data_IF_939360100847
#
_entry.id   IF_939360100847
#
_cell.length_a   1.000
_cell.length_b   1.000
_cell.length_c   1.000
_cell.angle_alpha   90.00
_cell.angle_beta   90.00
_cell.angle_gamma   90.00
#
_symmetry.space_group_name_H-M   'P 1'
#
loop_
_entity.id
_entity.type
_entity.pdbx_description
1 polymer ?
#
# COMPACT_ATOMS: atom_id res chain seq x y z
N UNK A 1 29.73 -26.84 -1.05
CA UNK A 1 28.72 -27.18 -2.07
C UNK A 1 29.09 -27.31 -3.46
N UNK A 2 28.46 -29.01 -3.59
CA UNK A 2 29.13 -29.25 -5.19
C UNK A 2 28.45 -28.09 -6.49
N UNK A 3 29.64 -27.91 -6.94
CA UNK A 3 29.39 -26.84 -8.30
C UNK A 3 28.14 -27.66 -9.31
N UNK A 4 27.93 -28.72 -9.43
CA UNK A 4 26.91 -29.28 -10.69
C UNK A 4 25.47 -28.97 -9.60
N UNK A 5 24.98 -28.92 -8.22
CA UNK A 5 23.84 -28.59 -7.92
C UNK A 5 23.74 -27.19 -7.66
N UNK A 6 24.53 -26.36 -8.25
CA UNK A 6 24.38 -24.55 -8.21
C UNK A 6 23.35 -24.47 -9.71
N UNK A 7 24.32 -25.06 -11.15
CA UNK A 7 23.74 -25.08 -12.42
C UNK A 7 22.56 -25.53 -12.80
N UNK A 8 22.10 -27.15 -11.92
CA UNK A 8 20.42 -27.53 -12.08
C UNK A 8 19.39 -26.64 -11.18
N UNK A 9 20.01 -25.78 -9.93
CA UNK A 9 19.37 -25.32 -9.15
C UNK A 9 19.03 -23.98 -9.98
N UNK A 10 19.77 -23.00 -10.73
CA UNK A 10 19.65 -21.78 -11.73
C UNK A 10 18.33 -22.04 -12.85
N UNK A 11 18.94 -23.55 -13.41
CA UNK A 11 18.33 -23.33 -14.85
C UNK A 11 16.69 -23.69 -13.98
N UNK A 12 16.45 -24.55 -13.14
CA UNK A 12 15.50 -24.30 -12.56
C UNK A 12 14.50 -23.34 -12.43
N UNK A 13 15.33 -22.16 -11.51
CA UNK A 13 15.01 -21.19 -11.14
C UNK A 13 14.13 -20.28 -12.67
N UNK A 14 15.48 -20.33 -13.38
CA UNK A 14 15.08 -19.94 -15.14
C UNK A 14 13.73 -20.65 -15.40
N UNK A 15 13.83 -21.63 -15.70
CA UNK A 15 12.73 -22.44 -15.89
C UNK A 15 11.26 -21.87 -15.17
N UNK A 16 11.36 -21.96 -13.71
CA UNK A 16 10.42 -21.63 -12.82
C UNK A 16 9.66 -19.85 -13.24
N UNK A 17 10.49 -18.54 -13.04
CA UNK A 17 10.67 -17.74 -13.68
C UNK A 17 10.11 -17.12 -14.90
N UNK A 18 10.31 -18.02 -16.05
CA UNK A 18 9.74 -18.08 -17.49
C UNK A 18 8.54 -18.63 -17.50
N UNK A 19 8.19 -19.02 -16.81
CA UNK A 19 6.36 -20.23 -16.88
C UNK A 19 7.34 -21.20 -17.33
N UNK A 20 8.32 -21.73 -17.96
CA UNK A 20 8.41 -23.71 -18.70
C UNK A 20 8.31 -24.25 -17.68
N UNK A 21 7.56 -24.51 -16.47
CA UNK A 21 7.60 -25.66 -15.48
C UNK A 21 6.30 -25.98 -15.46
N UNK A 22 5.97 -26.96 -16.16
CA UNK A 22 4.65 -27.33 -16.39
C UNK A 22 3.71 -28.01 -15.17
N UNK A 23 4.53 -27.58 -13.62
CA UNK A 23 4.51 -27.93 -12.40
C UNK A 23 3.36 -27.18 -11.95
N UNK A 24 3.78 -25.78 -12.06
CA UNK A 24 3.61 -24.67 -11.64
C UNK A 24 3.25 -23.39 -12.06
N UNK A 25 2.27 -23.25 -11.72
CA UNK A 25 1.66 -21.64 -12.65
C UNK A 25 2.12 -20.53 -11.52
N UNK A 26 3.57 -20.01 -12.15
CA UNK A 26 4.33 -18.41 -11.36
C UNK A 26 3.90 -17.36 -12.57
N UNK A 27 2.71 -17.19 -13.06
CA UNK A 27 2.63 -15.94 -13.75
C UNK A 27 2.19 -14.55 -12.72
N UNK A 28 2.79 -13.76 -13.04
CA UNK A 28 2.33 -12.23 -12.06
C UNK A 28 1.07 -12.23 -11.88
N UNK A 29 -0.28 -12.52 -12.88
CA UNK A 29 -1.34 -12.20 -12.80
C UNK A 29 -2.05 -13.31 -11.52
N UNK A 30 -1.10 -14.32 -11.10
CA UNK A 30 -1.92 -15.61 -10.53
C UNK A 30 -1.26 -14.93 -9.11
N UNK A 31 -0.02 -14.24 -9.22
CA UNK A 31 0.74 -13.58 -8.07
C UNK A 31 -0.42 -12.77 -7.20
N UNK A 32 -0.84 -12.11 -7.87
CA UNK A 32 -1.43 -10.84 -7.59
C UNK A 32 -2.89 -11.48 -7.21
N UNK A 33 -3.62 -12.14 -7.90
CA UNK A 33 -4.81 -12.69 -7.45
C UNK A 33 -4.28 -13.74 -6.06
N UNK A 34 -3.20 -14.61 -5.73
CA UNK A 34 -3.11 -15.23 -4.58
C UNK A 34 -3.27 -14.19 -3.26
N UNK A 35 -2.43 -13.46 -3.59
CA UNK A 35 -2.12 -12.20 -3.16
C UNK A 35 -2.88 -11.22 -2.63
N UNK A 36 -4.03 -11.30 -3.78
CA UNK A 36 -5.24 -10.47 -3.37
C UNK A 36 -5.81 -11.49 -2.12
N UNK A 37 -6.61 -12.92 -2.74
CA UNK A 37 -7.26 -13.37 -1.95
C UNK A 37 -7.20 -13.85 -0.82
N UNK A 38 -5.78 -13.75 -0.16
CA UNK A 38 -4.80 -14.07 0.84
C UNK A 38 -4.99 -12.44 1.84
N UNK A 39 -4.88 -11.64 1.50
CA UNK A 39 -4.90 -10.50 1.78
C UNK A 39 -6.59 -9.96 2.36
N UNK A 40 -7.45 -10.32 1.73
CA UNK A 40 -9.01 -10.35 1.71
C UNK A 40 -9.62 -11.11 2.60
N UNK A 41 -9.51 -12.13 2.80
CA UNK A 41 -9.55 -13.27 3.85
C UNK A 41 -9.03 -12.70 5.23
N UNK A 42 -7.98 -12.05 5.46
CA UNK A 42 -7.91 -11.34 6.57
C UNK A 42 -8.36 -10.15 7.23
N UNK A 43 -8.90 -9.80 5.91
CA UNK A 43 -10.38 -8.46 6.54
C UNK A 43 -11.49 -8.92 6.91
N UNK A 44 -11.56 -10.32 6.81
CA UNK A 44 -13.22 -10.92 7.17
C UNK A 44 -13.11 -10.49 8.53
N UNK A 45 -14.76 -10.58 8.44
CA UNK A 45 -15.56 -10.00 9.73
C UNK A 45 -15.51 -8.07 9.91
N UNK A 46 -14.73 -7.39 9.11
CA UNK A 46 -14.73 -6.05 9.16
C UNK A 46 -15.89 -5.59 8.23
N UNK A 47 -16.41 -4.50 9.06
CA UNK A 47 -17.58 -4.22 8.09
C UNK A 47 -17.13 -2.94 7.14
N UNK A 48 -15.92 -2.25 7.58
CA UNK A 48 -15.32 -1.52 6.93
C UNK A 48 -14.30 -1.31 6.90
N UNK A 49 -13.05 -1.26 5.63
CA UNK A 49 -11.71 -1.23 5.36
C UNK A 49 -11.53 -0.10 4.90
N UNK A 50 -9.90 0.43 5.00
CA UNK A 50 -9.49 1.50 4.81
C UNK A 50 -8.77 1.06 3.53
N UNK A 51 -8.51 1.30 2.64
CA UNK A 51 -7.68 0.81 1.14
C UNK A 51 -6.56 1.93 0.62
N UNK A 52 -5.53 2.09 1.27
CA UNK A 52 -4.27 2.81 0.80
C UNK A 52 -4.25 2.50 -0.62
N UNK A 53 -4.10 2.97 -1.88
CA UNK A 53 -4.02 2.82 -2.97
C UNK A 53 -2.37 3.85 -3.39
N UNK A 54 -1.23 3.31 -3.44
CA UNK A 54 -0.33 4.02 -3.47
C UNK A 54 0.70 3.97 -4.94
N UNK A 55 1.51 4.33 -5.52
CA UNK A 55 2.68 3.54 -6.72
C UNK A 55 4.04 4.14 -5.94
N UNK A 56 4.67 2.97 -6.38
CA UNK A 56 6.04 3.29 -6.16
C UNK A 56 7.01 3.00 -7.28
N UNK A 57 7.92 3.25 -7.54
CA UNK A 57 8.81 3.45 -8.76
C UNK A 57 10.20 2.00 -8.23
N UNK A 58 10.22 1.17 -9.54
CA UNK A 58 10.80 0.21 -9.32
C UNK A 58 12.35 0.37 -10.04
N UNK A 59 13.30 1.46 -9.50
CA UNK A 59 13.91 2.30 -10.46
C UNK A 59 15.59 1.10 -10.66
N UNK A 60 15.68 1.16 -11.84
CA UNK A 60 16.38 0.42 -12.70
C UNK A 60 17.61 1.88 -13.36
N UNK A 61 18.82 2.58 -12.43
CA UNK A 61 19.23 3.70 -13.14
C UNK A 61 20.46 3.29 -14.26
N UNK A 62 21.01 1.73 -13.69
CA UNK A 62 22.03 1.58 -14.65
C UNK A 62 21.78 0.65 -15.45
N UNK A 63 20.63 0.37 -15.64
CA UNK A 63 19.90 -0.76 -17.20
C UNK A 63 19.60 -0.27 -18.26
N UNK A 64 19.92 -0.48 -19.35
CA UNK A 64 20.16 -0.01 -20.51
C UNK A 64 19.06 -0.76 -21.68
N UNK A 65 19.02 -2.31 -21.63
CA UNK A 65 18.28 -3.19 -22.41
C UNK A 65 17.31 -3.96 -21.90
N UNK A 66 16.83 -3.51 -20.56
CA UNK A 66 15.25 -4.52 -20.45
C UNK A 66 14.32 -3.84 -20.95
N UNK A 67 13.50 -5.12 -21.49
CA UNK A 67 12.20 -4.79 -22.18
C UNK A 67 11.09 -4.11 -21.23
N UNK A 68 10.34 -3.41 -22.29
CA UNK A 68 9.85 -2.34 -21.90
C UNK A 68 10.48 -1.74 -20.84
N UNK A 69 11.78 -1.10 -20.67
CA UNK A 69 12.05 -0.49 -20.15
C UNK A 69 11.30 1.31 -19.99
N UNK A 70 11.00 1.26 -18.93
CA UNK A 70 10.32 2.90 -18.52
C UNK A 70 11.42 4.18 -18.14
N UNK A 71 10.62 4.95 -17.83
CA UNK A 71 11.43 6.75 -17.14
C UNK A 71 10.23 6.70 -15.78
N UNK A 72 10.79 6.33 -14.60
CA UNK A 72 9.88 6.80 -13.42
C UNK A 72 10.70 7.42 -12.49
N UNK A 73 10.22 8.13 -11.37
CA UNK A 73 10.74 9.14 -10.55
C UNK A 73 11.74 8.34 -9.35
N UNK A 74 13.22 9.63 -9.72
CA UNK A 74 14.16 8.89 -8.48
C UNK A 74 13.84 9.37 -6.93
N UNK A 75 14.79 9.51 -6.53
CA UNK A 75 14.39 10.14 -5.05
C UNK A 75 14.79 11.51 -5.13
N UNK A 76 15.48 11.83 -6.07
CA UNK A 76 15.33 13.16 -5.79
C UNK A 76 14.60 14.08 -7.11
N UNK A 77 13.74 13.40 -7.63
CA UNK A 77 12.53 13.60 -8.51
C UNK A 77 12.80 13.74 -9.82
N UNK A 78 13.87 13.34 -10.44
CA UNK A 78 14.17 13.49 -11.61
C UNK A 78 14.00 11.95 -12.26
N UNK A 79 13.62 12.32 -13.81
CA UNK A 79 13.52 10.83 -14.01
C UNK A 79 14.46 9.85 -14.76
N UNK A 80 14.41 8.65 -14.40
CA UNK A 80 15.32 7.58 -14.49
C UNK A 80 14.84 6.45 -14.66
N UNK A 81 15.39 5.74 -15.47
CA UNK A 81 14.66 4.18 -16.08
C UNK A 81 14.46 3.62 -15.07
N UNK A 82 13.52 2.74 -14.90
CA UNK A 82 12.60 1.54 -14.28
C UNK A 82 11.10 1.28 -15.18
N UNK A 83 10.32 0.76 -13.78
CA UNK A 83 8.59 -0.03 -14.40
C UNK A 83 8.31 0.74 -12.57
N UNK A 84 6.87 1.08 -13.21
CA UNK A 84 5.84 1.30 -12.59
C UNK A 84 5.37 0.11 -11.31
N UNK A 85 4.92 0.30 -10.04
CA UNK A 85 4.51 -0.23 -9.30
C UNK A 85 3.52 0.33 -8.86
N UNK A 86 2.17 -0.15 -8.42
CA UNK A 86 1.05 0.20 -7.74
C UNK A 86 0.90 -1.18 -6.19
N UNK A 87 -0.04 -0.36 -5.41
CA UNK A 87 0.26 -1.85 -4.10
C UNK A 87 -1.49 -0.61 -3.51
N UNK A 88 -2.11 -1.97 -2.78
CA UNK A 88 -3.03 -1.86 -2.19
C UNK A 88 -3.10 -2.14 -0.89
N UNK A 89 -3.09 -1.35 0.51
CA UNK A 89 -2.49 -1.52 1.94
C UNK A 89 -4.15 -1.81 2.41
N UNK A 90 -4.75 -2.85 2.89
CA UNK A 90 -5.85 -2.76 3.97
C UNK A 90 -5.71 -2.58 4.71
N UNK A 91 -6.12 -1.97 5.51
CA UNK A 91 -6.57 -1.51 7.07
C UNK A 91 -8.09 -1.51 7.87
N UNK A 92 -7.73 -2.24 8.21
CA UNK A 92 -9.33 -2.79 9.55
C UNK A 92 -9.44 -2.02 10.50
N UNK A 93 -10.48 -1.82 11.37
CA UNK A 93 -10.82 -1.10 12.15
C UNK A 93 -10.20 -1.42 13.63
N UNK A 94 -9.86 -2.79 13.65
CA UNK A 94 -9.26 -3.63 14.82
C UNK A 94 -7.33 -2.99 14.75
N UNK A 95 -7.10 -2.24 13.96
CA UNK A 95 -5.38 -2.25 13.18
C UNK A 95 -4.95 -3.52 12.39
N UNK A 96 -5.20 -4.54 12.33
CA UNK A 96 -4.86 -5.42 11.49
C UNK A 96 -4.92 -4.65 9.63
N UNK A 97 -3.52 -5.54 9.73
CA UNK A 97 -3.05 -4.69 8.01
C UNK A 97 -2.89 -5.87 7.01
N UNK A 98 -3.18 -5.92 5.46
CA UNK A 98 -3.04 -6.88 4.70
C UNK A 98 -2.77 -5.98 3.42
N UNK A 99 -1.72 -6.68 2.31
CA UNK A 99 -1.29 -5.95 0.90
C UNK A 99 -2.47 -6.60 0.29
N UNK A 100 -3.28 -6.14 -0.25
CA UNK A 100 -4.54 -6.47 -0.53
C UNK A 100 -4.59 -6.74 -2.32
N UNK A 101 -3.25 -6.07 -2.91
CA UNK A 101 -3.13 -5.86 -4.82
C UNK A 101 -1.62 -5.04 -4.86
N UNK A 102 -0.74 -5.87 -5.43
CA UNK A 102 0.38 -5.61 -6.30
C UNK A 102 -0.04 -6.00 -7.88
N UNK A 103 0.51 -4.97 -8.49
CA UNK A 103 1.12 -4.57 -10.04
C UNK A 103 2.67 -3.87 -9.90
N UNK A 104 3.65 -4.93 -10.82
CA UNK A 104 4.41 -3.84 -11.88
C UNK A 104 4.09 -3.67 -13.23
N UNK A 105 3.93 -2.48 -13.73
CA UNK A 105 3.55 -2.09 -15.10
C UNK A 105 4.66 -1.29 -16.04
N UNK A 106 4.53 -1.23 -16.91
CA UNK A 106 5.66 -0.24 -17.67
C UNK A 106 4.30 0.44 -18.83
N UNK A 107 4.78 1.96 -19.20
CA UNK A 107 3.80 2.45 -20.21
C UNK A 107 4.12 2.11 -21.43
N UNK A 108 5.38 0.85 -21.86
CA UNK A 108 5.78 0.78 -23.17
C UNK A 108 5.63 -0.68 -23.03
N UNK A 109 5.03 -1.28 -22.25
CA UNK A 109 4.54 -3.04 -22.29
C UNK A 109 3.38 -3.03 -23.83
N UNK A 110 3.45 -3.58 -24.41
CA UNK A 110 2.35 -4.51 -25.34
C UNK A 110 1.15 -4.43 -24.00
N UNK A 111 -0.10 -3.97 -24.59
CA UNK A 111 -1.04 -3.95 -24.15
C UNK A 111 -1.62 -3.03 -22.93
N UNK A 112 -0.37 -2.23 -22.61
CA UNK A 112 -1.05 -0.86 -21.48
C UNK A 112 -1.75 0.31 -22.70
N UNK A 113 -2.89 0.57 -21.67
CA UNK A 113 -4.08 1.43 -21.95
C UNK A 113 -3.59 3.02 -21.47
N UNK A 114 -3.58 2.69 -20.28
CA UNK A 114 -3.30 3.71 -19.38
C UNK A 114 -2.96 3.25 -18.10
N UNK A 115 -2.59 4.78 -17.09
CA UNK A 115 -2.45 4.51 -15.66
C UNK A 115 -4.19 4.45 -14.53
N UNK A 116 -4.72 5.42 -15.17
CA UNK A 116 -5.98 5.13 -14.64
C UNK A 116 -7.21 3.63 -14.95
N UNK A 117 -6.57 2.69 -16.23
CA UNK A 117 -6.93 1.44 -16.24
C UNK A 117 -5.99 0.25 -16.02
N UNK A 118 -5.22 0.79 -14.93
CA UNK A 118 -4.29 -0.01 -13.92
C UNK A 118 -4.87 0.00 -12.66
N UNK A 119 -5.18 1.83 -12.39
CA UNK A 119 -6.22 1.90 -11.14
C UNK A 119 -7.71 1.21 -10.96
N UNK A 120 -7.94 1.30 -12.30
CA UNK A 120 -9.39 0.74 -12.56
C UNK A 120 -9.05 -0.85 -12.00
N UNK A 121 -8.46 -1.66 -12.44
CA UNK A 121 -8.14 -3.03 -12.60
C UNK A 121 -7.56 -3.32 -10.71
N UNK A 122 -7.08 -2.38 -9.95
CA UNK A 122 -6.67 -3.05 -9.06
C UNK A 122 -8.01 -2.66 -8.09
N UNK A 123 -8.93 -1.77 -8.23
CA UNK A 123 -9.90 -1.42 -7.15
C UNK A 123 -11.11 -2.41 -7.59
N UNK A 124 -10.99 -2.98 -8.31
CA UNK A 124 -12.58 -3.99 -9.04
C UNK A 124 -11.64 -5.48 -8.25
N UNK A 125 -10.39 -5.87 -8.74
CA UNK A 125 -9.85 -6.67 -7.89
C UNK A 125 -10.14 -6.86 -6.44
N UNK A 126 -9.25 -5.85 -5.51
CA UNK A 126 -9.39 -5.80 -3.94
C UNK A 126 -10.96 -5.29 -3.86
N UNK A 127 -11.96 -4.54 -4.51
CA UNK A 127 -13.43 -4.45 -3.96
C UNK A 127 -14.19 -6.21 -4.15
N UNK A 128 -13.76 -6.86 -5.36
CA UNK A 128 -14.18 -8.16 -5.42
C UNK A 128 -13.97 -9.34 -4.45
N UNK A 129 -12.76 -9.28 -4.37
CA UNK A 129 -12.58 -10.04 -3.11
C UNK A 129 -12.77 -9.57 -2.15
N UNK A 130 -13.13 -8.22 -1.37
CA UNK A 130 -13.54 -7.91 0.14
C UNK A 130 -14.71 -7.92 -0.06
N UNK A 131 -15.31 -8.10 -1.15
CA UNK A 131 -17.02 -8.60 -1.16
C UNK A 131 -17.08 -9.62 -0.54
N UNK A 132 -16.40 -10.89 -1.56
CA UNK A 132 -16.39 -12.16 -0.80
C UNK A 132 -16.40 -12.50 0.42
N UNK A 133 -15.07 -11.50 1.16
CA UNK A 133 -14.74 -11.81 2.76
C UNK A 133 -16.29 -10.69 3.37
N UNK A 134 -17.33 -10.30 2.86
CA UNK A 134 -18.45 -9.72 3.51
C UNK A 134 -18.16 -7.71 4.09
N UNK A 135 -17.06 -7.91 3.40
CA UNK A 135 -16.47 -6.40 3.95
C UNK A 135 -17.58 -5.48 2.77
N UNK A 136 -18.33 -5.06 3.51
CA UNK A 136 -19.57 -4.05 2.55
C UNK A 136 -18.81 -2.36 2.50
N UNK A 137 -17.92 -1.79 2.92
CA UNK A 137 -17.92 -0.68 3.30
C UNK A 137 -15.98 -0.30 2.90
N UNK A 138 -16.15 0.01 1.58
CA UNK A 138 -14.61 0.47 1.25
C UNK A 138 -14.12 2.06 1.37
N UNK A 139 -13.21 2.77 2.08
CA UNK A 139 -12.89 3.88 1.80
C UNK A 139 -11.16 4.06 1.34
N UNK A 140 -11.34 4.39 -0.22
CA UNK A 140 -9.82 4.70 -0.93
C UNK A 140 -9.21 5.66 -0.42
N UNK A 141 -8.28 5.58 0.31
CA UNK A 141 -7.32 7.06 0.52
C UNK A 141 -6.47 7.09 -0.45
N UNK A 142 -6.28 8.33 -0.54
CA UNK A 142 -5.38 8.62 -2.25
C UNK A 142 -4.66 9.55 -2.43
N UNK A 143 -3.44 9.34 -2.64
CA UNK A 143 -2.59 10.44 -3.03
C UNK A 143 -3.03 11.28 -3.78
N UNK A 144 -2.35 12.91 -4.10
CA UNK A 144 -2.50 13.98 -4.91
C UNK A 144 -1.99 12.98 -6.56
N UNK A 145 -1.45 12.04 -6.42
CA UNK A 145 -1.33 11.90 -8.09
C UNK A 145 -2.47 10.86 -8.64
N UNK A 146 -3.52 10.32 -7.52
CA UNK A 146 -4.71 9.87 -8.06
C UNK A 146 -5.97 10.84 -8.36
N UNK A 147 -5.97 12.30 -7.91
CA UNK A 147 -6.73 13.08 -7.49
C UNK A 147 -6.95 13.71 -9.61
N UNK A 148 -7.77 12.46 -9.79
CA UNK A 148 -8.14 12.42 -11.33
C UNK A 148 -9.64 12.22 -11.29
N UNK A 149 -10.25 13.01 -12.14
CA UNK A 149 -12.02 13.32 -12.13
C UNK A 149 -12.51 12.27 -12.39
N UNK A 150 -11.97 11.54 -13.61
CA UNK A 150 -12.11 10.00 -14.02
C UNK A 150 -12.38 8.81 -13.25
N UNK A 151 -10.90 8.68 -12.00
CA UNK A 151 -10.91 7.58 -11.27
C UNK A 151 -11.94 7.77 -10.33
N UNK A 152 -11.84 9.32 -9.72
CA UNK A 152 -13.20 9.72 -8.44
C UNK A 152 -14.72 9.30 -8.88
N UNK A 153 -14.95 9.20 -10.65
CA UNK A 153 -16.22 9.51 -10.85
C UNK A 153 -16.75 7.58 -11.24
N UNK A 154 -15.08 6.97 -11.55
CA UNK A 154 -15.31 5.80 -11.45
C UNK A 154 -15.84 5.09 -9.97
N UNK A 155 -14.79 5.67 -9.25
CA UNK A 155 -14.70 5.12 -7.43
C UNK A 155 -16.50 5.17 -6.93
N UNK A 156 -17.07 6.53 -6.99
CA UNK A 156 -18.40 6.62 -6.61
C UNK A 156 -19.43 5.87 -7.58
N UNK A 157 -19.15 5.52 -9.25
CA UNK A 157 -19.77 5.11 -9.90
C UNK A 157 -19.82 3.64 -9.32
N UNK A 158 -19.13 2.91 -8.69
CA UNK A 158 -18.54 1.78 -8.08
C UNK A 158 -19.23 1.32 -6.49
N UNK A 159 -19.93 2.69 -6.38
CA UNK A 159 -20.54 2.86 -4.59
C UNK A 159 -19.40 2.36 -3.91
N UNK A 160 -18.36 3.28 -4.00
CA UNK A 160 -17.25 3.29 -3.09
C UNK A 160 -16.56 4.29 -2.42
N UNK A 161 -16.34 4.59 -1.62
CA UNK A 161 -15.85 5.57 -0.97
C UNK A 161 -14.62 6.27 -0.66
N UNK A 162 -14.39 7.57 -1.14
CA UNK A 162 -13.11 8.07 -1.29
C UNK A 162 -12.47 9.04 -0.37
N UNK A 163 -11.01 9.14 -0.35
CA UNK A 163 -10.79 10.37 0.38
C UNK A 163 -9.57 10.56 -0.48
N UNK A 164 -9.20 11.30 -1.27
CA UNK A 164 -8.24 12.18 -1.78
C UNK A 164 -7.21 13.68 -1.59
N UNK A 165 -5.96 14.16 -1.50
CA UNK A 165 -5.44 14.68 -1.32
C UNK A 165 -5.78 15.78 -2.73
N UNK A 166 -5.87 16.97 -2.89
CA UNK A 166 -6.48 17.57 -4.10
C UNK A 166 -5.08 18.00 -4.52
N UNK A 167 -4.85 17.69 -6.13
CA UNK A 167 -3.79 18.20 -6.63
C UNK A 167 -3.96 19.85 -7.33
N UNK A 168 -5.84 19.54 -8.06
CA UNK A 168 -6.19 20.54 -8.61
C UNK A 168 -6.80 21.58 -7.94
N UNK A 169 -6.46 22.77 -7.21
CA UNK A 169 -7.16 23.69 -6.63
C UNK A 169 -7.66 24.36 -7.58
N UNK A 170 -7.27 24.81 -8.43
CA UNK A 170 -8.28 25.42 -9.41
C UNK A 170 -9.16 24.78 -9.98
N UNK A 171 -9.77 23.47 -9.86
CA UNK A 171 -10.74 22.39 -10.22
C UNK A 171 -11.75 23.44 -9.79
N UNK A 172 -13.02 23.85 -11.20
CA UNK A 172 -14.06 24.00 -11.03
C UNK A 172 -14.94 23.31 -9.80
N UNK A 173 -15.58 23.99 -9.01
CA UNK A 173 -16.90 23.47 -8.47
C UNK A 173 -18.04 24.19 -7.46
N UNK A 174 -19.04 23.70 -7.35
CA UNK A 174 -19.92 25.10 -6.86
C UNK A 174 -20.60 24.86 -5.29
N UNK A 175 -20.03 25.50 -5.04
CA UNK A 175 -21.44 25.56 -4.02
C UNK A 175 -22.50 24.69 -3.36
N UNK A 176 -23.24 25.00 -4.71
CA UNK A 176 -24.61 23.89 -4.24
C UNK A 176 -24.84 24.03 -5.84
N UNK A 177 -25.90 22.93 -5.87
CA UNK A 177 -25.72 22.52 -7.22
C UNK A 177 -26.74 23.78 -8.07
N UNK A 178 -25.77 24.43 -9.61
CA UNK A 178 -27.12 25.12 -10.36
C UNK A 178 -26.42 26.80 -10.01
N UNK A 179 -25.68 27.07 -8.61
CA UNK A 179 -24.54 28.15 -8.25
C UNK A 179 -23.03 28.12 -9.35
N UNK A 180 -22.56 29.40 -9.48
CA UNK A 180 -21.67 30.00 -10.10
C UNK A 180 -20.58 28.82 -9.89
N UNK A 181 -19.64 28.12 -10.98
CA UNK A 181 -18.42 27.11 -10.48
C UNK A 181 -17.23 28.34 -10.24
N UNK A 182 -16.65 28.08 -9.12
CA UNK A 182 -15.35 28.40 -8.52
C UNK A 182 -14.48 27.87 -8.33
N UNK A 183 -13.01 28.01 -8.68
CA UNK A 183 -11.73 27.47 -8.19
C UNK A 183 -12.28 26.66 -6.73
N UNK A 184 -11.46 25.50 -6.83
CA UNK A 184 -11.96 24.44 -5.18
C UNK A 184 -11.13 25.34 -4.09
N UNK A 185 -10.29 26.64 -4.83
CA UNK A 185 -9.71 27.10 -3.59
C UNK A 185 -9.94 28.12 -2.91
N UNK A 186 -10.80 28.83 -4.01
CA UNK A 186 -11.48 30.04 -3.74
C UNK A 186 -13.15 29.72 -3.05
N UNK A 187 -13.44 28.31 -2.83
CA UNK A 187 -14.41 28.00 -2.85
C UNK A 187 -14.41 27.72 -1.05
N UNK A 188 -13.61 27.20 -0.86
CA UNK A 188 -12.69 26.57 0.40
C UNK A 188 -12.25 27.92 1.53
N UNK A 189 -12.12 29.13 0.67
CA UNK A 189 -11.64 30.49 1.96
C UNK A 189 -13.58 31.14 2.25
N UNK A 190 -14.64 30.20 1.54
CA UNK A 190 -16.17 30.59 2.47
C UNK A 190 -16.38 29.21 3.36
N UNK A 191 -15.33 28.31 3.45
CA UNK A 191 -15.04 27.34 4.30
C UNK A 191 -15.06 27.95 5.89
N UNK A 192 -16.46 26.82 6.37
CA UNK A 192 -16.40 27.09 8.13
C UNK A 192 -15.30 26.18 8.86
N UNK A 193 -14.69 26.78 10.34
CA UNK A 193 -13.97 25.68 11.06
C UNK A 193 -14.42 24.93 11.27
N UNK A 194 -14.40 23.26 11.52
CA UNK A 194 -15.07 22.06 11.37
C UNK A 194 -14.04 21.75 13.18
N UNK A 195 -12.76 21.99 13.13
CA UNK A 195 -12.43 21.13 14.46
C UNK A 195 -10.99 21.79 14.47
N UNK A 196 -10.47 21.63 15.48
CA UNK A 196 -8.45 21.97 15.29
C UNK A 196 -8.14 20.30 16.09
N UNK A 197 -6.87 20.13 15.04
CA UNK A 197 -6.61 18.78 15.66
C UNK A 197 -4.95 19.37 16.21
N UNK A 198 -4.83 18.34 17.61
CA UNK A 198 -3.78 18.42 18.18
C UNK A 198 -2.30 17.44 17.32
N UNK A 199 -1.51 17.93 17.01
CA UNK A 199 -0.31 16.58 16.75
C UNK A 199 1.37 16.91 16.50
N UNK A 200 2.01 15.94 17.38
CA UNK A 200 3.25 16.16 16.87
C UNK A 200 3.81 16.06 15.85
N UNK A 201 4.98 16.82 15.57
CA UNK A 201 5.10 16.86 14.61
C UNK A 201 6.76 16.61 15.44
N UNK A 202 7.37 15.38 14.72
CA UNK A 202 8.91 15.51 14.93
C UNK A 202 9.97 16.01 13.59
N UNK A 203 10.62 16.85 14.58
CA UNK A 203 11.38 17.59 13.83
C UNK A 203 13.25 17.29 14.05
N UNK A 204 14.14 17.49 13.35
CA UNK A 204 15.33 16.70 13.66
C UNK A 204 16.57 18.54 13.72
N UNK A 205 17.19 18.78 14.69
CA UNK A 205 17.76 19.56 14.21
C UNK A 205 18.80 19.49 14.11
N UNK A 206 19.80 20.85 13.49
CA UNK A 206 20.89 20.35 12.86
C UNK A 206 22.29 19.63 13.39
N UNK A 207 21.79 19.25 14.66
CA UNK A 207 22.47 18.24 15.62
C UNK A 207 22.28 16.74 15.43
N UNK A 208 20.90 16.42 15.16
CA UNK A 208 20.40 15.55 14.70
C UNK A 208 19.65 14.97 16.61
N UNK A 209 19.15 15.77 17.20
CA UNK A 209 18.13 15.84 18.19
C UNK A 209 17.26 16.13 17.59
N UNK A 210 16.24 14.75 18.09
CA UNK A 210 15.07 14.78 17.97
C UNK A 210 14.50 15.46 19.15
N UNK A 211 13.76 16.55 17.87
CA UNK A 211 12.60 17.86 18.82
C UNK A 211 10.85 17.41 18.73
N UNK A 212 10.23 16.93 19.50
CA UNK A 212 9.08 17.04 19.28
C UNK A 212 8.14 18.36 19.18
N UNK A 213 7.69 18.81 18.08
CA UNK A 213 6.78 20.17 18.45
C UNK A 213 5.59 19.99 18.43
N UNK A 214 4.53 20.44 19.23
CA UNK A 214 2.80 20.43 19.20
C UNK A 214 2.41 21.24 18.17
N UNK A 215 1.92 20.53 17.15
CA UNK A 215 1.16 21.28 15.52
C UNK A 215 -0.30 21.67 15.91
N UNK A 216 -1.08 22.53 15.93
CA UNK A 216 -2.31 22.68 16.04
C UNK A 216 -2.61 23.04 14.73
N UNK A 217 -3.45 21.96 13.83
CA UNK A 217 -4.22 21.80 12.57
C UNK A 217 -5.41 22.46 12.50
N UNK A 218 -5.97 23.56 11.89
CA UNK A 218 -7.40 23.71 12.31
C UNK A 218 -7.73 23.30 10.63
N UNK A 219 -9.11 22.57 10.90
CA UNK A 219 -9.79 22.02 9.85
C UNK A 219 -11.29 22.88 9.69
N UNK A 220 -10.95 23.24 7.89
CA UNK A 220 -12.33 23.57 7.23
C UNK A 220 -12.46 22.91 6.29
N UNK A 221 -13.95 23.47 6.34
CA UNK A 221 -14.66 22.01 5.44
C UNK A 221 -16.04 22.52 5.17
N UNK A 222 -16.68 22.66 3.83
CA UNK A 222 -17.43 22.76 3.68
C UNK A 222 -18.34 21.25 1.77
N UNK A 223 -19.36 21.54 2.33
CA UNK A 223 -19.69 20.32 0.75
C UNK A 223 -19.77 21.03 -0.55
N UNK A 224 -19.00 20.89 -1.52
CA UNK A 224 -18.67 21.13 -2.79
C UNK A 224 -19.32 20.13 -3.74
N UNK A 225 -19.61 20.90 -5.27
CA UNK A 225 -20.18 19.71 -6.20
C UNK A 225 -19.12 19.79 -7.63
N UNK A 226 -18.91 18.68 -7.44
CA UNK A 226 -18.12 18.91 -8.84
C UNK A 226 -18.86 18.77 -10.30
N UNK A 227 -19.02 19.43 -11.37
CA UNK A 227 -20.12 20.09 -12.24
C UNK A 227 -19.77 18.25 -13.03
N UNK A 228 -21.04 18.27 -13.73
CA UNK A 228 -20.65 17.21 -14.81
C UNK A 228 -22.59 16.45 -15.05
N UNK A 229 -22.46 15.45 -15.88
CA UNK A 229 -23.79 14.84 -16.37
C UNK A 229 -24.80 14.26 -14.85
N UNK A 230 -23.36 13.87 -14.33
CA UNK A 230 -23.70 13.10 -12.71
C UNK A 230 -23.10 13.78 -11.57
N UNK A 231 -23.40 15.31 -11.14
CA UNK A 231 -22.45 15.93 -10.25
C UNK A 231 -21.71 14.92 -8.98
N UNK A 232 -20.75 15.28 -8.87
CA UNK A 232 -19.84 14.43 -8.07
C UNK A 232 -20.29 15.52 -6.55
N UNK A 233 -20.99 14.95 -5.85
CA UNK A 233 -21.11 15.75 -4.57
C UNK A 233 -19.90 15.16 -3.30
N UNK A 234 -18.75 16.13 -2.58
CA UNK A 234 -17.92 16.37 -2.25
C UNK A 234 -17.77 17.02 -0.40
N UNK A 235 -17.31 16.16 0.22
CA UNK A 235 -16.93 17.01 1.20
C UNK A 235 -15.41 17.85 0.72
N UNK A 236 -15.34 18.64 1.18
CA UNK A 236 -14.29 19.04 0.97
C UNK A 236 -13.63 19.99 2.28
N UNK A 237 -12.10 19.38 2.61
CA UNK A 237 -11.64 19.93 3.95
C UNK A 237 -10.30 20.77 3.56
N UNK A 238 -10.14 21.75 4.04
CA UNK A 238 -8.90 22.55 4.11
C UNK A 238 -8.06 22.49 5.59
N UNK A 239 -6.89 22.30 5.44
CA UNK A 239 -5.83 22.12 6.59
C UNK A 239 -4.93 22.92 6.83
N UNK A 240 -5.22 23.50 7.98
CA UNK A 240 -4.03 25.09 8.21
C UNK A 240 -3.56 25.22 9.58
N UNK A 241 -1.95 25.28 9.19
CA UNK A 241 -1.17 25.23 10.71
C UNK A 241 -0.32 26.54 10.24
N UNK A 242 0.24 27.00 11.33
CA UNK A 242 1.39 28.05 11.38
C UNK A 242 2.56 27.41 10.49
N UNK A 243 2.92 26.20 10.92
CA UNK A 243 4.13 25.52 10.59
C UNK A 243 4.13 24.58 8.85
N UNK A 244 2.57 25.05 7.98
CA UNK A 244 2.70 24.95 7.00
C UNK A 244 2.58 26.07 5.88
N UNK A 245 3.00 27.59 6.38
CA UNK A 245 3.66 28.48 5.79
C UNK A 245 2.80 28.98 4.38
N UNK A 246 1.53 28.71 4.92
CA UNK A 246 0.70 28.79 3.36
C UNK A 246 0.53 27.20 2.63
N UNK A 247 0.77 26.19 2.76
CA UNK A 247 1.04 25.39 1.96
C UNK A 247 0.02 24.08 2.83
N UNK A 248 -1.30 24.16 3.07
CA UNK A 248 -2.37 23.92 3.70
C UNK A 248 -2.49 22.46 2.45
N UNK A 249 -3.23 21.22 3.43
CA UNK A 249 -3.85 19.77 2.63
C UNK A 249 -5.13 20.96 2.30
N UNK A 250 -5.49 19.96 0.97
CA UNK A 250 -6.64 19.95 0.61
C UNK A 250 -7.39 18.52 0.68
N UNK A 251 -7.94 17.76 1.52
CA UNK A 251 -8.71 16.84 0.92
C UNK A 251 -10.13 16.77 0.31
N UNK A 252 -10.21 16.08 -0.57
CA UNK A 252 -11.95 15.87 -1.21
C UNK A 252 -12.52 14.39 -0.68
N UNK A 253 -13.59 14.21 -0.18
CA UNK A 253 -14.46 12.64 -0.21
C UNK A 253 -15.24 12.53 -0.59
N UNK A 254 -16.19 11.93 -1.30
CA UNK A 254 -17.36 11.34 -1.05
C UNK A 254 -18.35 11.18 0.12
N UNK A 255 -17.47 11.09 1.29
CA UNK A 255 -18.54 10.87 2.90
C UNK A 255 -19.33 12.12 3.03
N UNK A 256 -20.90 12.22 2.74
CA UNK A 256 -21.52 13.46 3.26
C UNK A 256 -21.20 14.25 4.58
N UNK A 257 -21.02 15.40 4.13
CA UNK A 257 -20.89 16.51 5.55
C UNK A 257 -22.42 16.30 5.80
N UNK A 258 -22.71 15.79 7.29
CA UNK A 258 -23.90 16.66 8.08
C UNK A 258 -24.12 17.80 8.06
N UNK A 259 -25.37 18.12 7.73
CA UNK A 259 -26.09 19.31 7.69
C UNK A 259 -26.08 20.24 8.68
N UNK A 260 -26.40 19.33 10.20
CA UNK A 260 -27.26 19.99 10.80
C UNK A 260 -26.47 19.71 12.11
N UNK A 261 -25.68 18.80 12.70
CA UNK A 261 -25.00 18.25 13.35
C UNK A 261 -23.13 18.84 13.45
N UNK A 262 -23.25 19.77 14.16
CA UNK A 262 -21.64 20.59 14.34
C UNK A 262 -20.60 19.28 15.07
N UNK A 263 -20.98 18.80 15.69
CA UNK A 263 -19.84 17.90 17.00
C UNK A 263 -19.77 16.58 15.47
N UNK A 264 -20.67 15.70 15.02
CA UNK A 264 -20.90 15.03 13.97
C UNK A 264 -20.04 15.36 12.61
N UNK A 265 -20.29 16.52 12.35
CA UNK A 265 -19.39 17.61 11.20
C UNK A 265 -17.49 17.44 12.19
N UNK A 266 -17.27 17.46 13.19
CA UNK A 266 -16.12 17.61 13.61
C UNK A 266 -15.31 16.26 13.49
N UNK A 267 -16.61 15.05 13.67
CA UNK A 267 -16.25 14.07 14.26
C UNK A 267 -15.43 13.27 13.37
N UNK A 268 -16.42 13.33 11.56
CA UNK A 268 -16.01 13.26 10.30
C UNK A 268 -14.79 13.93 9.66
N UNK A 269 -14.96 15.40 9.89
CA UNK A 269 -13.58 15.56 9.53
C UNK A 269 -11.98 15.53 10.24
N UNK A 270 -12.46 15.26 11.49
CA UNK A 270 -11.17 14.61 12.48
C UNK A 270 -11.09 13.19 12.11
N UNK A 271 -11.88 11.99 11.69
CA UNK A 271 -11.87 10.67 11.01
C UNK A 271 -11.24 10.80 9.74
N UNK A 272 -11.73 11.95 8.27
CA UNK A 272 -10.56 12.19 7.40
C UNK A 272 -9.73 12.26 7.11
N UNK A 273 -9.13 13.06 8.51
CA UNK A 273 -7.89 13.51 8.60
C UNK A 273 -7.12 12.39 9.42
N UNK A 274 -7.45 11.54 10.26
CA UNK A 274 -7.08 10.81 10.81
C UNK A 274 -6.47 9.27 9.65
N UNK A 275 -7.41 8.93 8.78
CA UNK A 275 -7.90 8.51 7.94
C UNK A 275 -6.38 8.48 6.84
N UNK A 276 -6.47 10.00 6.21
CA UNK A 276 -5.63 10.11 5.51
C UNK A 276 -4.09 10.13 6.22
N UNK A 277 -3.52 10.00 7.11
CA UNK A 277 -2.55 9.70 7.53
C UNK A 277 -2.18 8.73 7.61
N UNK A 278 -2.84 7.50 7.54
CA UNK A 278 -2.85 6.50 7.48
C UNK A 278 -2.10 5.82 6.24
N UNK A 279 -2.32 6.69 5.14
CA UNK A 279 -1.25 6.88 3.54
C UNK A 279 -0.21 6.24 4.12
N UNK A 280 0.40 6.87 5.03
CA UNK A 280 2.18 6.74 5.18
C UNK A 280 2.46 5.16 5.50
N UNK A 281 1.64 4.36 5.89
CA UNK A 281 1.33 2.93 6.41
C UNK A 281 2.04 2.38 5.08
N UNK A 282 1.64 2.52 3.86
CA UNK A 282 2.22 2.26 2.76
C UNK A 282 3.78 2.34 2.54
N UNK A 283 3.65 3.16 2.80
CA UNK A 283 5.53 4.09 2.30
C UNK A 283 6.51 2.90 3.58
N UNK A 284 6.32 2.58 4.66
CA UNK A 284 6.57 1.45 5.33
C UNK A 284 7.15 -0.03 4.35
N UNK A 285 5.89 -0.40 3.82
CA UNK A 285 5.88 -1.79 2.98
C UNK A 285 7.28 -1.49 2.19
N UNK A 286 6.92 -0.11 0.77
CA UNK A 286 7.75 -0.28 -0.16
C UNK A 286 9.54 0.38 0.65
N UNK A 287 9.38 0.95 1.68
CA UNK A 287 10.97 1.48 1.86
C UNK A 287 11.91 -0.09 2.61
N UNK A 288 10.64 -1.25 3.37
CA UNK A 288 11.00 -2.22 3.65
C UNK A 288 11.35 -3.03 2.62
N UNK A 289 10.65 -3.42 0.91
CA UNK A 289 10.87 -4.30 0.01
C UNK A 289 11.90 -3.43 -0.95
N UNK A 290 11.84 -2.69 -0.92
CA UNK A 290 12.95 -1.85 -1.43
C UNK A 290 14.79 -2.02 -0.93
N UNK A 291 14.38 -1.74 0.50
CA UNK A 291 16.16 -1.66 1.24
C UNK A 291 16.82 -3.70 1.59
N UNK A 292 15.32 -4.33 1.95
CA UNK A 292 15.75 -5.84 2.82
C UNK A 292 15.33 -6.65 1.50
N UNK A 293 14.78 -6.57 0.75
CA UNK A 293 14.26 -7.54 -0.36
C UNK A 293 15.03 -7.06 -1.70
N UNK A 294 15.48 -5.98 -1.77
CA UNK A 294 16.35 -5.64 -2.88
C UNK A 294 16.00 -5.39 -4.17
N UNK A 295 14.25 -5.30 -4.48
CA UNK A 295 13.40 -5.83 -5.34
C UNK A 295 14.04 -5.23 -6.85
N UNK A 296 14.73 -3.77 -6.40
CA UNK A 296 15.18 -3.15 -7.68
C UNK A 296 16.71 -3.48 -8.19
N UNK A 297 17.02 -4.56 -7.30
CA UNK A 297 18.15 -5.46 -7.81
C UNK A 297 18.04 -6.28 -8.60
N UNK A 298 17.06 -6.70 -8.92
CA UNK A 298 16.40 -7.77 -9.58
C UNK A 298 16.83 -7.33 -10.98
N UNK A 299 17.99 -8.46 -11.77
CA UNK A 299 18.71 -7.74 -13.43
C UNK A 299 17.85 -9.00 -14.47
N UNK A 300 16.47 -9.15 -14.62
CA UNK A 300 16.21 -9.87 -15.76
C UNK A 300 15.36 -9.46 -16.50
N UNK A 301 16.23 -9.64 -17.84
CA UNK A 301 15.50 -8.93 -19.45
C UNK A 301 14.45 -8.99 -19.50
N UNK A 302 13.74 -10.75 -19.60
CA UNK A 302 12.43 -10.41 -19.67
C UNK A 302 11.41 -9.78 -18.72
N UNK A 303 10.49 -9.29 -18.98
CA UNK A 303 9.53 -7.95 -18.19
C UNK A 303 9.04 -9.24 -17.63
N UNK A 304 8.34 -10.27 -17.98
CA UNK A 304 7.29 -10.84 -16.97
C UNK A 304 7.68 -11.54 -16.14
N UNK A 305 9.09 -12.39 -16.60
CA UNK A 305 9.62 -12.73 -15.42
C UNK A 305 10.44 -12.01 -14.36
N UNK A 306 10.75 -10.79 -14.55
CA UNK A 306 11.05 -9.44 -13.28
C UNK A 306 10.03 -9.36 -12.60
N UNK A 307 8.49 -9.11 -13.58
CA UNK A 307 7.12 -9.49 -12.78
C UNK A 307 6.73 -10.41 -11.55
N UNK A 308 7.35 -11.81 -12.26
CA UNK A 308 7.50 -12.79 -10.87
C UNK A 308 8.16 -12.36 -10.13
N UNK A 309 9.57 -12.51 -10.26
CA UNK A 309 10.31 -11.95 -9.24
C UNK A 309 10.10 -10.96 -7.87
N UNK A 310 9.44 -9.73 -8.60
CA UNK A 310 8.90 -8.96 -7.73
C UNK A 310 7.56 -9.41 -7.26
N UNK A 311 6.60 -9.71 -7.78
CA UNK A 311 5.44 -10.49 -7.11
C UNK A 311 5.86 -11.22 -6.15
N UNK A 312 7.14 -11.97 -6.40
CA UNK A 312 7.14 -13.02 -5.06
C UNK A 312 7.94 -12.12 -3.70
N UNK A 313 8.54 -10.54 -3.91
CA UNK A 313 8.80 -9.67 -3.47
C UNK A 313 7.37 -9.26 -2.24
N UNK A 314 6.75 -9.05 -2.76
CA UNK A 314 5.47 -8.77 -1.98
C UNK A 314 4.57 -9.53 -1.63
N UNK A 315 4.63 -10.98 -1.75
CA UNK A 315 4.04 -12.18 -1.04
C UNK A 315 4.87 -12.35 0.22
N UNK A 316 6.21 -11.94 -0.01
CA UNK A 316 6.68 -11.75 1.37
C UNK A 316 6.88 -10.84 2.23
N UNK A 317 6.32 -9.87 1.58
CA UNK A 317 6.23 -8.61 2.31
C UNK A 317 4.82 -8.85 2.75
N UNK A 318 4.25 -9.32 1.99
CA UNK A 318 2.44 -9.67 2.64
C UNK A 318 2.74 -10.60 3.92
N UNK A 319 3.15 -11.61 3.91
CA UNK A 319 3.40 -12.98 5.32
C UNK A 319 3.96 -12.04 6.34
N UNK A 320 5.31 -10.90 5.67
CA UNK A 320 6.35 -10.12 6.70
C UNK A 320 5.15 -9.06 7.62
N UNK A 321 4.54 -8.46 6.69
CA UNK A 321 3.81 -7.18 7.72
C UNK A 321 2.31 -7.84 8.04
N UNK A 322 2.31 -9.10 7.72
CA UNK A 322 0.85 -9.36 8.19
C UNK A 322 1.42 -10.37 9.36
N UNK A 323 2.72 -11.48 9.69
CA UNK A 323 3.03 -11.53 10.90
C UNK A 323 2.51 -10.72 12.74
N UNK A 324 1.86 -10.86 13.27
CA UNK A 324 1.57 -10.88 14.27
C UNK A 324 1.56 -9.28 14.85
N UNK A 325 0.15 -8.74 15.15
CA UNK A 325 0.02 -7.39 15.59
C UNK A 325 0.59 -7.19 16.96
N UNK A 326 1.18 -8.25 17.73
CA UNK A 326 2.10 -7.86 19.00
C UNK A 326 3.27 -8.87 18.84
N UNK A 327 4.28 -8.71 19.83
CA UNK A 327 5.37 -9.60 20.40
C UNK A 327 4.78 -10.74 21.20
N UNK A 328 3.61 -10.50 21.78
CA UNK A 328 3.03 -11.98 22.64
C UNK A 328 3.11 -13.21 21.69
N UNK A 329 3.07 -13.18 20.84
CA UNK A 329 2.98 -14.35 19.75
C UNK A 329 4.54 -15.36 19.88
N UNK A 330 4.56 -16.54 20.54
CA UNK A 330 5.54 -17.45 20.52
C UNK A 330 6.45 -17.62 19.62
N UNK A 331 5.96 -17.76 18.76
CA UNK A 331 5.90 -18.05 16.77
C UNK A 331 7.08 -16.71 15.92
N UNK A 332 6.41 -15.26 16.56
CA UNK A 332 6.92 -13.78 16.00
C UNK A 332 8.05 -13.68 17.40
N UNK A 333 8.05 -14.27 18.22
CA UNK A 333 9.56 -14.27 19.15
C UNK A 333 10.78 -15.23 18.69
N UNK A 334 9.88 -16.43 18.63
CA UNK A 334 11.35 -17.40 18.01
C UNK A 334 12.12 -16.82 16.08
N UNK A 335 11.06 -16.27 15.84
CA UNK A 335 11.33 -15.35 14.38
C UNK A 335 12.80 -14.58 14.65
N UNK A 336 11.62 -13.83 15.25
CA UNK A 336 12.91 -12.67 16.10
C UNK A 336 14.04 -12.88 16.75
N UNK A 337 14.47 -14.46 17.61
CA UNK A 337 15.37 -14.27 18.01
C UNK A 337 16.60 -15.15 17.33
N UNK A 338 15.87 -16.01 16.13
CA UNK A 338 16.91 -16.33 15.32
C UNK A 338 17.33 -15.39 14.58
N UNK A 339 16.65 -14.13 14.46
CA UNK A 339 17.12 -12.65 13.78
C UNK A 339 18.06 -12.52 14.48
N UNK A 340 18.42 -12.54 15.73
CA UNK A 340 19.10 -12.21 16.59
C UNK A 340 18.80 -10.96 17.39
N UNK A 341 17.47 -11.30 17.59
CA UNK A 341 16.69 -10.07 18.50
C UNK A 341 17.17 -9.90 19.88
N UNK A 342 17.14 -9.85 20.78
CA UNK A 342 17.41 -9.68 21.85
C UNK A 342 16.47 -9.12 22.60
N UNK A 343 15.64 -9.50 24.11
CA UNK A 343 14.40 -8.92 24.52
C UNK A 343 14.85 -8.11 25.37
N UNK A 344 14.15 -6.70 25.00
CA UNK A 344 14.40 -5.32 25.73
C UNK A 344 13.13 -4.88 25.92
N UNK A 345 13.02 -4.41 27.50
CA UNK A 345 11.38 -3.59 27.12
C UNK A 345 10.99 -2.40 26.24
N UNK A 346 12.03 -2.16 25.74
CA UNK A 346 11.49 -0.45 25.07
C UNK A 346 11.62 -0.69 23.91
N UNK A 347 12.05 -1.93 23.29
CA UNK A 347 12.51 -1.95 21.58
C UNK A 347 12.04 -3.48 21.05
N UNK A 348 10.98 -3.67 20.26
CA UNK A 348 10.24 -4.28 19.56
C UNK A 348 11.47 -4.24 18.40
N UNK A 349 11.29 -5.99 17.98
CA UNK A 349 12.13 -6.39 16.87
C UNK A 349 11.70 -5.47 15.50
N UNK A 350 12.78 -5.08 14.83
CA UNK A 350 12.85 -4.74 13.08
C UNK A 350 12.15 -5.47 12.52
N UNK A 351 11.69 -5.32 11.75
CA UNK A 351 10.42 -6.19 10.38
C UNK A 351 12.22 -6.83 9.05
N UNK A 352 13.38 -6.15 9.27
CA UNK A 352 14.54 -6.65 9.03
C UNK A 352 15.58 -7.85 9.63
N UNK A 353 15.11 -7.92 11.39
CA UNK A 353 15.48 -8.63 11.99
C UNK A 353 14.58 -9.58 11.66
N UNK A 354 13.02 -9.70 11.93
CA UNK A 354 12.32 -11.29 11.36
C UNK A 354 12.55 -11.60 9.89
N UNK A 355 13.35 -11.00 8.54
CA UNK A 355 13.71 -11.52 7.71
C UNK A 355 14.60 -12.41 8.06
N UNK A 356 15.51 -11.98 8.97
CA UNK A 356 16.80 -12.82 8.60
C UNK A 356 16.35 -14.21 9.72
N UNK A 357 15.51 -13.67 10.44
CA UNK A 357 14.86 -14.54 11.27
C UNK A 357 14.13 -16.06 10.26
N UNK A 358 13.50 -15.19 9.75
CA UNK A 358 12.77 -16.30 8.61
C UNK A 358 13.62 -16.72 7.05
N UNK A 359 15.32 -15.74 6.88
CA UNK A 359 15.94 -16.63 5.98
C UNK A 359 16.47 -18.10 6.77
N UNK A 360 16.80 -17.91 8.20
CA UNK A 360 17.78 -18.69 8.91
C UNK A 360 16.71 -19.72 8.76
N UNK A 361 15.28 -19.82 9.38
CA UNK A 361 13.94 -21.04 9.38
C UNK A 361 13.99 -21.44 8.21
N UNK A 362 14.07 -20.47 6.93
CA UNK A 362 14.11 -21.09 5.52
C UNK A 362 14.88 -22.25 5.27
N UNK A 363 16.62 -21.81 5.43
CA UNK A 363 17.42 -22.26 5.08
C UNK A 363 17.49 -23.93 6.26
N UNK A 364 17.26 -23.94 7.49
CA UNK A 364 16.83 -24.97 8.28
C UNK A 364 16.01 -25.93 7.82
N UNK A 365 14.98 -25.21 7.07
CA UNK A 365 13.52 -26.04 6.40
C UNK A 365 14.23 -27.22 5.12
N UNK A 366 14.67 -26.27 4.56
CA UNK A 366 15.66 -26.88 3.35
C UNK A 366 16.66 -27.59 3.37
N UNK A 367 17.58 -27.21 4.28
CA UNK A 367 18.59 -28.19 5.02
C UNK A 367 17.65 -29.28 5.56
N UNK A 368 16.88 -29.54 6.00
CA UNK A 368 16.18 -31.05 6.57
C UNK A 368 15.33 -31.64 5.63
N UNK A 369 15.12 -30.99 4.71
CA UNK A 369 13.88 -31.17 3.52
C UNK A 369 15.13 -32.23 2.34
N UNK A 370 16.55 -31.78 2.49
CA UNK A 370 17.12 -32.28 1.74
C UNK A 370 17.92 -33.54 2.46
N UNK A 371 17.61 -34.07 3.89
CA UNK A 371 18.08 -35.01 4.57
C UNK A 371 17.08 -36.23 4.97
N UNK A 372 15.64 -35.95 4.96
CA UNK A 372 14.55 -36.45 5.29
C UNK A 372 14.26 -37.38 4.69
N UNK A 373 13.55 -39.04 5.15
CA UNK A 373 12.70 -40.02 4.55
C UNK A 373 11.35 -39.26 4.73
N UNK A 374 10.90 -39.86 3.86
CA UNK A 374 8.72 -39.46 3.42
C UNK A 374 8.25 -39.40 4.63
N UNK A 375 8.24 -40.30 5.23
CA UNK A 375 7.61 -40.67 6.70
C UNK A 375 7.48 -39.39 7.70
N UNK A 376 9.29 -38.96 7.92
CA UNK A 376 9.16 -37.61 8.65
C UNK A 376 8.87 -36.37 8.06
N UNK A 377 8.59 -36.74 6.94
CA UNK A 377 8.28 -35.05 6.38
C UNK A 377 6.80 -34.70 6.46
N UNK A 378 5.86 -35.46 7.09
CA UNK A 378 4.69 -35.63 7.22
C UNK A 378 4.36 -34.83 8.67
N UNK A 379 5.14 -35.43 9.49
CA UNK A 379 4.80 -34.92 10.76
C UNK A 379 5.66 -33.77 11.27
N UNK A 380 6.74 -32.99 10.03
CA UNK A 380 7.08 -31.52 10.36
C UNK A 380 5.90 -30.78 9.36
N UNK A 381 5.06 -30.94 8.61
CA UNK A 381 4.43 -30.17 7.78
C UNK A 381 2.93 -29.68 8.92
N UNK A 382 2.84 -31.44 9.66
CA UNK A 382 2.09 -31.05 10.58
C UNK A 382 2.87 -30.11 12.00
N UNK A 383 3.61 -30.31 12.33
CA UNK A 383 4.06 -29.42 13.37
C UNK A 383 4.71 -27.99 12.83
N UNK A 384 4.93 -27.52 11.61
CA UNK A 384 4.87 -26.52 10.56
C UNK A 384 3.32 -25.49 10.77
N UNK A 385 2.54 -26.42 10.47
CA UNK A 385 1.31 -26.35 10.36
C UNK A 385 0.40 -25.88 11.87
N UNK A 386 1.16 -26.52 12.88
CA UNK A 386 0.47 -26.45 14.51
C UNK A 386 1.41 -24.86 14.91
N UNK A 387 2.57 -25.01 14.53
CA UNK A 387 3.16 -23.53 14.39
C UNK A 387 2.46 -22.91 13.31
N UNK A 388 2.35 -21.43 12.65
CA UNK A 388 1.86 -20.99 11.94
C UNK A 388 0.03 -20.84 11.41
N UNK A 389 -0.60 -22.18 12.12
CA UNK A 389 -1.83 -21.95 12.22
C UNK A 389 -2.40 -20.65 13.12
N UNK A 390 -4.06 -20.24 12.79
CA UNK A 390 -4.60 -19.05 12.85
C UNK A 390 -4.54 -19.03 14.08
#
# INVERSE_FOLDING_TARGET
MCPWNIEHAERRLRRLVHNQNARSDLRPARLTEALTDMGARRMAGSDEVLVILDESDLRKPHSEHLEHLDRVRSLQGTPVRGFHTLCALGIAPNGTRAVLYQTSFSTLAPGFRSKNSEYRAAVLAVKDALAQQGVTRLVWVLDRGFDSIDLLRFLHKQGQLFLVRAAHLDRKVQADIGLPALPLAEQLHRASRLTTLSTERVMFDPASKRRAALLNVHVHGMTVHVPGPSPLICTALRLEAKALQGHGWVLLSNLPLPEDDVAARARLATRLVQAYRQRWATLDVFAWTKGVLKWESVRLMHFEGLRVLVGCAWIVAAFLFELGTTLNDRQLRLVAHLGGWRQQEQHRPGKRVLTWGLERLAIFVMMREQRSDPARKDEVDALLDSLFAP
#
